data_IF_697455485018
#
_entry.id   IF_697455485018
#
_cell.length_a   1.000
_cell.length_b   1.000
_cell.length_c   1.000
_cell.angle_alpha   90.00
_cell.angle_beta   90.00
_cell.angle_gamma   90.00
#
_symmetry.space_group_name_H-M   'P 1'
#
loop_
_entity.id
_entity.type
_entity.pdbx_description
1 polymer ?
#
# COMPACT_ATOMS: atom_id res chain seq x y z
N UNK A 1 -8.10 -10.32 -1.89
CA UNK A 1 -8.03 -10.38 -0.65
C UNK A 1 -7.72 -9.88 0.35
N UNK A 2 -6.30 -10.05 0.35
CA UNK A 2 -5.12 -9.56 1.46
C UNK A 2 -5.18 -8.12 1.50
N UNK A 3 -5.29 -7.70 0.10
CA UNK A 3 -5.27 -5.82 0.54
C UNK A 3 -6.26 -5.17 1.16
N UNK A 4 -7.51 -5.78 1.31
CA UNK A 4 -8.96 -5.66 1.88
C UNK A 4 -8.63 -6.07 3.22
N UNK A 5 -7.83 -6.70 3.67
CA UNK A 5 -7.65 -7.64 5.24
C UNK A 5 -6.52 -6.14 5.40
N UNK A 6 -5.59 -5.77 4.58
CA UNK A 6 -4.93 -4.79 4.60
C UNK A 6 -5.74 -3.16 5.30
N UNK A 7 -6.29 -2.97 4.69
CA UNK A 7 -6.81 -1.67 4.71
C UNK A 7 -7.80 -1.53 6.16
N UNK A 8 -8.46 -2.78 6.20
CA UNK A 8 -9.26 -2.42 7.24
C UNK A 8 -8.56 -3.02 8.96
N UNK A 9 -7.37 -3.52 8.68
CA UNK A 9 -6.38 -3.72 9.76
C UNK A 9 -5.62 -2.12 9.83
N UNK A 10 -5.05 -1.21 9.06
CA UNK A 10 -4.82 -0.12 8.78
C UNK A 10 -5.57 0.67 9.64
N UNK A 11 -7.27 1.00 8.96
CA UNK A 11 -8.42 1.68 9.90
C UNK A 11 -8.49 1.36 11.04
N UNK A 12 -8.43 0.03 11.35
CA UNK A 12 -8.85 -0.38 12.43
C UNK A 12 -7.47 0.11 13.55
N UNK A 13 -6.41 -0.05 13.51
CA UNK A 13 -4.85 0.59 14.01
C UNK A 13 -5.13 2.07 13.47
N UNK A 14 -5.70 2.50 13.00
CA UNK A 14 -5.75 4.11 13.26
C UNK A 14 -7.36 4.88 14.08
N UNK A 15 -8.12 4.10 14.25
CA UNK A 15 -9.18 4.10 15.04
C UNK A 15 -8.34 4.27 16.41
N UNK A 16 -7.40 2.88 16.92
CA UNK A 16 -6.84 2.78 18.04
C UNK A 16 -6.14 4.27 18.42
N UNK A 17 -5.35 4.18 17.20
CA UNK A 17 -4.10 5.35 17.43
C UNK A 17 -4.92 6.48 18.01
N UNK A 18 -6.00 6.93 17.13
CA UNK A 18 -7.10 7.93 17.73
C UNK A 18 -7.13 7.88 18.98
N UNK A 19 -7.76 7.54 19.66
CA UNK A 19 -8.15 6.92 21.05
C UNK A 19 -7.07 7.04 22.06
N UNK A 20 -6.04 6.51 21.21
CA UNK A 20 -4.46 6.94 22.28
C UNK A 20 -4.15 8.16 22.36
N UNK A 21 -3.84 9.14 21.56
CA UNK A 21 -3.80 10.35 20.98
C UNK A 21 -4.96 11.06 21.67
N UNK A 22 -6.05 10.83 22.00
CA UNK A 22 -6.77 11.22 22.44
C UNK A 22 -6.82 11.28 24.16
N UNK A 23 -6.90 10.06 24.68
CA UNK A 23 -6.83 9.75 26.20
C UNK A 23 -5.36 10.31 26.72
N UNK A 24 -3.71 10.67 25.82
CA UNK A 24 -3.08 11.36 26.40
C UNK A 24 -4.03 12.72 26.17
N UNK A 25 -4.20 13.30 25.37
CA UNK A 25 -4.74 15.08 25.52
C UNK A 25 -5.47 15.12 26.88
N UNK A 26 -6.63 14.44 26.60
CA UNK A 26 -7.45 14.44 27.70
C UNK A 26 -6.49 14.73 29.36
N UNK A 27 -5.41 14.06 29.37
CA UNK A 27 -4.47 13.43 30.26
C UNK A 27 -3.91 15.01 31.02
N UNK A 28 -3.34 15.83 29.94
CA UNK A 28 -2.31 16.69 29.62
C UNK A 28 -3.21 17.67 29.99
N UNK A 29 -4.34 17.88 29.54
CA UNK A 29 -5.29 18.76 29.71
C UNK A 29 -6.08 18.93 31.36
N UNK A 30 -5.97 18.19 31.96
CA UNK A 30 -6.48 18.39 33.07
C UNK A 30 -5.37 19.26 33.89
N UNK A 31 -6.37 20.43 34.28
CA UNK A 31 -5.78 21.73 34.88
C UNK A 31 -5.34 22.83 34.42
N UNK A 32 -5.19 23.09 32.90
CA UNK A 32 -4.36 23.30 32.07
C UNK A 32 -5.05 23.68 30.53
N UNK A 33 -5.49 24.75 30.48
CA UNK A 33 -5.99 24.99 29.09
C UNK A 33 -5.48 24.51 27.83
N UNK A 34 -5.70 23.78 26.75
CA UNK A 34 -4.72 23.20 25.96
C UNK A 34 -5.14 24.36 24.40
N UNK A 35 -4.43 24.66 23.44
CA UNK A 35 -4.57 25.41 22.45
C UNK A 35 -5.22 24.45 21.66
N UNK A 36 -5.58 23.37 21.55
CA UNK A 36 -6.36 22.12 20.90
C UNK A 36 -7.25 21.32 21.08
N UNK A 37 -8.63 20.78 20.93
CA UNK A 37 -9.52 20.21 21.79
C UNK A 37 -9.13 18.50 21.79
N UNK A 38 -9.17 17.75 22.21
CA UNK A 38 -8.75 16.28 22.31
C UNK A 38 -8.58 15.71 21.40
N UNK A 39 -10.38 15.97 20.30
CA UNK A 39 -10.29 15.22 19.37
C UNK A 39 -9.62 15.54 18.20
N UNK A 40 -8.78 17.01 18.09
CA UNK A 40 -8.09 17.25 17.24
C UNK A 40 -6.81 16.26 16.99
N UNK A 41 -5.92 16.07 18.39
CA UNK A 41 -4.83 15.36 18.71
C UNK A 41 -4.88 13.93 18.45
N UNK A 42 -6.31 13.18 19.03
CA UNK A 42 -6.55 12.48 18.34
C UNK A 42 -6.31 11.90 16.84
N UNK A 43 -6.72 13.05 15.89
CA UNK A 43 -6.85 13.23 14.56
C UNK A 43 -5.51 12.87 14.63
N UNK A 44 -4.72 13.63 14.71
CA UNK A 44 -3.54 14.15 14.37
C UNK A 44 -2.90 12.73 14.48
N UNK A 45 -2.91 11.75 15.35
CA UNK A 45 -1.90 10.42 15.70
C UNK A 45 -2.54 9.65 14.89
N UNK A 46 -3.83 9.44 14.65
CA UNK A 46 -4.83 8.77 13.41
C UNK A 46 -3.85 8.77 12.06
N UNK A 47 -3.86 9.92 11.87
CA UNK A 47 -3.34 10.58 10.55
C UNK A 47 -1.80 10.16 10.21
N UNK A 48 -1.25 10.31 11.14
CA UNK A 48 0.17 10.04 11.04
C UNK A 48 0.26 8.29 10.83
N UNK A 49 -0.28 7.98 11.74
CA UNK A 49 -0.22 6.30 11.65
C UNK A 49 -1.12 5.56 10.18
N UNK A 50 -2.43 6.66 9.95
CA UNK A 50 -3.09 5.57 8.58
C UNK A 50 -3.10 5.83 7.11
N UNK A 51 -2.37 7.37 7.50
CA UNK A 51 -1.86 8.08 5.78
C UNK A 51 -1.00 7.57 5.26
N UNK A 52 0.30 7.40 5.64
CA UNK A 52 1.45 6.90 4.91
C UNK A 52 1.54 5.58 4.74
N UNK A 53 0.68 4.45 5.74
CA UNK A 53 0.43 2.76 5.28
C UNK A 53 -0.11 2.97 3.74
N UNK A 54 -1.24 3.95 4.13
CA UNK A 54 -2.42 3.88 3.18
C UNK A 54 -1.79 3.94 1.73
N UNK A 55 -0.99 5.32 1.44
CA UNK A 55 0.01 5.57 0.50
C UNK A 55 0.76 4.84 -0.02
N UNK A 56 1.26 4.27 0.78
CA UNK A 56 2.53 2.39 0.64
C UNK A 56 1.67 1.60 -0.14
N UNK A 57 0.66 1.01 0.46
CA UNK A 57 -0.81 0.18 -0.06
C UNK A 57 -1.26 1.21 -1.68
N UNK A 58 -1.71 2.01 -1.78
CA UNK A 58 -2.26 2.73 -3.06
C UNK A 58 -0.82 2.39 -4.36
N UNK A 59 0.37 3.00 -3.65
CA UNK A 59 1.11 2.65 -4.83
C UNK A 59 1.62 1.33 -5.25
N UNK A 60 1.22 0.77 -4.20
CA UNK A 60 1.60 -0.67 -4.49
C UNK A 60 0.30 -1.48 -5.33
N UNK A 61 -0.75 -0.97 -5.21
CA UNK A 61 -1.85 -1.40 -6.22
C UNK A 61 -1.73 -0.93 -7.46
N UNK A 62 -1.27 0.34 -7.79
CA UNK A 62 -0.79 1.20 -9.09
C UNK A 62 0.77 0.76 -9.58
N UNK A 63 1.22 0.26 -9.24
CA UNK A 63 2.54 0.11 -9.71
C UNK A 63 3.09 -1.36 -9.59
N UNK A 64 2.76 -2.41 -8.63
CA UNK A 64 3.27 -3.65 -7.75
C UNK A 64 3.01 -4.81 -8.96
N UNK A 65 1.65 -4.33 -9.99
CA UNK A 65 1.58 -5.53 -11.24
C UNK A 65 3.21 -5.45 -12.26
N UNK A 66 3.09 -3.60 -12.52
CA UNK A 66 4.14 -3.38 -13.29
C UNK A 66 5.48 -3.70 -12.80
N UNK A 67 5.68 -3.72 -11.55
CA UNK A 67 6.76 -4.14 -10.80
C UNK A 67 7.17 -6.23 -10.99
N UNK A 68 6.07 -6.51 -10.97
CA UNK A 68 6.03 -8.33 -11.20
C UNK A 68 6.45 -8.37 -12.84
N UNK A 69 5.87 -7.47 -13.76
CA UNK A 69 5.99 -7.86 -14.76
C UNK A 69 7.39 -7.52 -15.19
N UNK A 70 7.78 -6.46 -14.88
CA UNK A 70 9.13 -6.01 -14.80
C UNK A 70 10.18 -6.92 -14.45
N UNK A 71 10.05 -7.94 -13.52
CA UNK A 71 11.12 -8.80 -12.77
C UNK A 71 10.72 -9.79 -13.37
N UNK A 72 9.78 -10.80 -13.99
CA UNK A 72 9.35 -11.48 -14.41
C UNK A 72 10.39 -12.02 -15.72
N UNK A 73 10.37 -10.90 -16.39
CA UNK A 73 10.72 -10.73 -18.09
C UNK A 73 12.41 -10.28 -17.62
N UNK A 74 12.69 -10.00 -16.73
CA UNK A 74 14.32 -9.60 -16.67
C UNK A 74 15.37 -10.82 -16.63
N UNK A 75 14.46 -12.12 -16.73
CA UNK A 75 15.73 -13.28 -17.16
C UNK A 75 14.77 -14.14 -17.76
N UNK A 76 14.75 -14.09 -19.40
CA UNK A 76 13.48 -15.18 -20.36
C UNK A 76 14.33 -16.24 -20.44
N UNK A 77 13.27 -17.12 -20.73
CA UNK A 77 13.52 -18.95 -21.17
C UNK A 77 14.11 -18.55 -22.62
N UNK A 78 15.16 -19.86 -23.34
CA UNK A 78 15.84 -19.64 -24.19
C UNK A 78 14.15 -19.74 -25.80
N UNK A 79 13.71 -21.05 -24.92
CA UNK A 79 12.21 -20.70 -25.82
C UNK A 79 11.12 -19.85 -26.50
N UNK A 80 11.06 -18.76 -25.05
CA UNK A 80 10.64 -17.53 -25.17
C UNK A 80 11.02 -16.15 -26.14
N UNK A 81 12.96 -16.11 -25.72
CA UNK A 81 13.36 -15.50 -26.56
C UNK A 81 13.64 -15.66 -28.31
N UNK A 82 12.80 -16.74 -28.64
CA UNK A 82 13.07 -17.14 -29.85
C UNK A 82 11.16 -16.81 -30.27
N UNK A 83 10.65 -16.65 -29.66
CA UNK A 83 9.41 -15.65 -29.72
C UNK A 83 9.14 -14.09 -30.45
N UNK A 84 8.16 -13.81 -31.17
CA UNK A 84 7.94 -12.65 -31.64
C UNK A 84 7.64 -11.90 -30.50
N UNK A 85 7.90 -10.97 -29.98
CA UNK A 85 8.10 -9.89 -29.19
C UNK A 85 6.45 -9.58 -28.52
N UNK A 86 5.09 -9.50 -29.09
CA UNK A 86 4.18 -10.08 -28.84
C UNK A 86 3.99 -10.83 -28.01
N UNK A 87 4.00 -12.69 -28.56
CA UNK A 87 3.78 -13.45 -28.02
C UNK A 87 4.67 -13.75 -26.58
N UNK A 88 5.90 -12.88 -26.67
CA UNK A 88 6.79 -13.41 -25.50
C UNK A 88 5.51 -12.42 -24.36
N UNK A 89 5.01 -11.19 -24.57
CA UNK A 89 4.37 -10.56 -23.56
C UNK A 89 3.31 -10.88 -23.37
N UNK A 90 2.50 -11.73 -24.10
CA UNK A 90 1.49 -12.80 -23.88
C UNK A 90 1.88 -13.87 -23.02
N UNK A 91 2.58 -14.88 -23.24
CA UNK A 91 3.82 -15.50 -22.16
C UNK A 91 3.26 -15.49 -20.75
N UNK A 92 4.40 -14.22 -20.78
CA UNK A 92 4.13 -13.55 -19.51
C UNK A 92 2.94 -13.11 -18.97
N UNK A 93 1.77 -12.04 -19.51
CA UNK A 93 0.65 -12.10 -18.76
C UNK A 93 -0.26 -13.70 -18.22
N UNK A 94 0.10 -14.80 -19.11
CA UNK A 94 -0.53 -15.85 -19.02
C UNK A 94 0.09 -16.16 -17.79
N UNK A 95 1.32 -16.13 -18.03
CA UNK A 95 2.67 -16.54 -16.16
C UNK A 95 1.85 -16.24 -14.98
N UNK A 96 1.32 -15.04 -15.24
CA UNK A 96 0.84 -14.07 -14.06
C UNK A 96 -0.41 -14.90 -14.04
N UNK A 97 -1.04 -14.95 -14.82
CA UNK A 97 -2.38 -15.79 -15.00
C UNK A 97 -2.34 -16.91 -14.37
N UNK A 98 -1.56 -18.03 -14.60
CA UNK A 98 -1.72 -19.18 -14.35
C UNK A 98 -1.60 -19.16 -12.83
N UNK A 99 -0.17 -17.69 -12.18
CA UNK A 99 0.40 -17.69 -11.02
C UNK A 99 -0.65 -17.37 -9.89
N UNK A 100 -1.74 -17.03 -10.69
CA UNK A 100 -3.14 -16.65 -9.33
C UNK A 100 -4.30 -17.66 -9.41
N UNK A 101 -4.03 -18.97 -10.26
CA UNK A 101 -5.02 -19.75 -10.52
C UNK A 101 -6.04 -19.67 -11.32
N UNK A 102 -5.74 -19.04 -12.48
CA UNK A 102 -7.01 -18.73 -13.37
C UNK A 102 -6.21 -19.30 -14.37
N UNK A 103 -7.19 -19.86 -15.46
CA UNK A 103 -6.39 -20.42 -16.91
C UNK A 103 -5.85 -19.44 -17.83
N UNK A 104 -4.67 -20.10 -18.47
CA UNK A 104 -4.00 -19.33 -19.24
C UNK A 104 -4.98 -19.29 -20.61
N UNK A 105 -4.92 -18.06 -21.27
CA UNK A 105 -5.27 -17.68 -22.92
C UNK A 105 -4.87 -18.36 -23.96
N UNK A 106 -3.55 -18.14 -23.71
CA UNK A 106 -2.86 -19.05 -24.65
C UNK A 106 -2.81 -20.78 -24.52
N UNK A 107 -2.65 -20.84 -25.92
CA UNK A 107 -2.20 -22.56 -26.38
C UNK A 107 -0.69 -22.84 -26.55
N UNK A 108 -0.18 -23.59 -25.04
CA UNK A 108 0.84 -23.93 -25.09
C UNK A 108 1.08 -25.33 -25.05
N UNK A 109 2.05 -26.09 -26.04
CA UNK A 109 2.15 -27.16 -25.87
C UNK A 109 3.52 -27.53 -25.64
N UNK A 110 4.03 -28.69 -25.28
CA UNK A 110 5.52 -29.18 -25.29
C UNK A 110 6.38 -28.30 -24.28
N UNK A 111 7.43 -27.96 -24.62
CA UNK A 111 8.83 -27.45 -24.30
C UNK A 111 7.69 -25.95 -23.66
N UNK A 112 7.08 -24.89 -24.35
CA UNK A 112 6.53 -23.77 -24.14
C UNK A 112 5.54 -23.41 -22.97
N UNK A 113 4.86 -24.98 -22.64
CA UNK A 113 3.86 -25.38 -21.60
C UNK A 113 4.84 -25.46 -20.12
N UNK A 114 6.04 -26.46 -20.71
CA UNK A 114 6.93 -26.38 -19.39
C UNK A 114 7.35 -25.35 -18.93
N UNK A 115 8.02 -24.16 -20.22
CA UNK A 115 8.82 -23.03 -19.16
C UNK A 115 7.19 -22.24 -18.90
N UNK A 116 6.27 -22.13 -19.19
CA UNK A 116 5.16 -21.46 -18.62
C UNK A 116 4.38 -21.99 -17.07
N UNK A 117 5.05 -23.25 -17.09
CA UNK A 117 4.70 -24.19 -15.34
C UNK A 117 5.63 -23.39 -14.51
N UNK A 118 6.74 -23.24 -15.13
CA UNK A 118 7.65 -22.73 -14.19
C UNK A 118 8.12 -21.57 -13.97
N UNK A 119 7.76 -20.77 -15.33
CA UNK A 119 7.37 -19.16 -14.87
C UNK A 119 6.39 -18.70 -14.49
N UNK A 120 5.38 -19.44 -13.85
CA UNK A 120 4.04 -19.17 -13.28
C UNK A 120 4.54 -19.63 -11.70
N UNK A 121 5.18 -20.40 -11.63
CA UNK A 121 5.56 -20.78 -10.18
C UNK A 121 6.30 -19.95 -9.43
N UNK A 122 7.43 -19.51 -10.40
CA UNK A 122 8.13 -18.34 -10.30
C UNK A 122 7.36 -16.64 -10.32
N UNK A 123 6.38 -16.52 -10.33
CA UNK A 123 5.97 -15.86 -10.63
C UNK A 123 4.97 -15.67 -8.96
N UNK A 124 4.49 -17.06 -9.06
CA UNK A 124 3.70 -17.16 -7.45
C UNK A 124 4.68 -16.86 -6.37
N UNK A 125 5.38 -17.34 -6.34
CA UNK A 125 6.62 -17.20 -5.28
C UNK A 125 7.44 -15.68 -5.16
N UNK A 126 7.28 -14.60 -6.18
CA UNK A 126 7.80 -13.44 -6.72
C UNK A 126 6.73 -12.29 -5.88
N UNK A 127 5.09 -13.36 -6.21
CA UNK A 127 4.59 -12.28 -5.50
C UNK A 127 3.84 -12.18 -4.42
N UNK A 128 4.17 -13.43 -3.85
CA UNK A 128 4.11 -13.86 -2.47
C UNK A 128 5.29 -12.89 -1.49
N UNK A 129 6.07 -12.93 -1.34
CA UNK A 129 7.36 -12.00 -0.99
C UNK A 129 7.10 -10.64 -1.43
N UNK A 130 6.53 -10.04 -2.93
CA UNK A 130 6.59 -8.21 -2.81
C UNK A 130 5.01 -8.33 -1.80
N UNK A 131 4.32 -9.27 -1.93
CA UNK A 131 2.71 -8.86 -0.95
C UNK A 131 3.08 -8.72 0.54
N UNK A 132 3.50 -10.02 0.66
CA UNK A 132 3.85 -10.16 2.62
C UNK A 132 5.10 -9.14 2.85
N UNK A 133 6.26 -8.65 1.77
CA UNK A 133 6.87 -7.24 2.19
C UNK A 133 6.51 -6.07 2.35
N UNK A 134 5.73 -5.89 1.16
CA UNK A 134 4.31 -4.48 1.42
C UNK A 134 4.00 -4.50 2.38
N UNK A 135 2.98 -5.70 2.98
CA UNK A 135 2.48 -5.64 4.16
C UNK A 135 2.80 -5.43 5.12
N UNK A 136 4.11 -6.26 5.77
CA UNK A 136 5.02 -5.95 6.28
C UNK A 136 5.64 -4.50 7.05
N UNK A 137 5.74 -3.88 5.70
CA UNK A 137 6.45 -2.03 5.50
C UNK A 137 4.97 -1.55 5.93
N UNK A 138 4.19 -1.77 5.48
CA UNK A 138 2.85 -0.96 5.57
C UNK A 138 2.56 -1.02 7.35
N UNK A 139 2.72 -1.98 7.86
CA UNK A 139 2.12 -2.43 9.56
C UNK A 139 3.53 -1.31 9.77
N UNK A 140 4.44 -1.57 9.53
CA UNK A 140 5.80 -0.42 10.38
C UNK A 140 5.30 0.25 9.95
N UNK A 141 5.40 0.80 8.83
CA UNK A 141 4.80 2.89 8.65
C UNK A 141 4.15 3.11 9.73
N UNK A 142 2.67 2.16 9.86
CA UNK A 142 1.80 2.41 10.60
C UNK A 142 1.92 2.49 12.38
N UNK A 143 2.93 1.55 12.76
CA UNK A 143 3.49 1.53 14.26
C UNK A 143 4.12 2.82 14.34
N UNK A 144 5.37 3.27 13.35
CA UNK A 144 6.10 4.38 13.07
C UNK A 144 5.32 5.65 13.41
N UNK A 145 4.28 5.60 12.58
CA UNK A 145 3.41 6.88 12.17
C UNK A 145 2.87 7.08 14.16
N UNK A 146 1.96 6.21 14.04
CA UNK A 146 1.87 6.29 15.82
C UNK A 146 2.70 6.60 17.03
N UNK A 147 4.06 6.20 16.74
CA UNK A 147 5.06 6.47 17.60
C UNK A 147 5.66 7.73 17.61
N UNK A 148 6.02 8.15 16.30
CA UNK A 148 6.06 9.12 15.99
C UNK A 148 5.74 10.52 16.41
N UNK A 149 4.32 10.14 16.33
CA UNK A 149 3.02 11.34 16.40
C UNK A 149 2.60 11.61 18.10
N UNK A 150 2.47 9.96 18.90
CA UNK A 150 1.99 10.46 20.13
C UNK A 150 2.99 10.99 20.76
N UNK A 151 4.63 11.28 21.12
CA UNK A 151 5.54 11.97 21.98
C UNK A 151 4.94 13.36 21.56
N UNK A 152 4.84 13.61 20.34
CA UNK A 152 4.64 15.30 19.94
C UNK A 152 3.33 15.67 20.21
N UNK A 153 2.94 15.50 20.95
CA UNK A 153 1.49 15.64 22.01
C UNK A 153 2.01 16.22 23.25
N UNK A 154 2.16 17.87 23.40
CA UNK A 154 1.95 18.61 24.42
C UNK A 154 0.45 19.55 24.55
N UNK A 155 0.62 20.52 25.90
CA UNK A 155 0.04 21.60 25.59
C UNK A 155 0.00 22.27 24.95
N UNK A 156 1.10 22.71 24.39
CA UNK A 156 1.21 23.98 23.57
C UNK A 156 1.13 23.24 21.75
N UNK A 157 0.43 22.21 21.75
CA UNK A 157 0.70 21.37 20.47
C UNK A 157 -0.60 22.17 19.48
N UNK A 158 -0.53 22.40 18.35
CA UNK A 158 -1.44 23.40 17.25
C UNK A 158 -2.14 22.53 16.80
N UNK A 159 -2.83 21.24 17.07
CA UNK A 159 -3.17 19.98 16.80
C UNK A 159 -4.15 20.59 15.85
N UNK A 160 -5.21 21.29 15.58
CA UNK A 160 -6.00 21.49 14.45
C UNK A 160 -5.40 21.98 13.30
N UNK A 161 -4.09 22.70 13.25
CA UNK A 161 -3.78 23.49 12.01
C UNK A 161 -3.09 22.14 11.48
N UNK A 162 -2.08 21.62 12.11
CA UNK A 162 -1.73 20.26 11.55
C UNK A 162 -2.55 19.01 10.90
N UNK A 163 -3.75 18.83 11.22
CA UNK A 163 -5.07 18.27 10.54
C UNK A 163 -5.26 18.95 9.41
N UNK A 164 -5.50 19.83 9.83
CA UNK A 164 -6.03 20.99 8.30
C UNK A 164 -4.64 20.73 6.92
N UNK A 165 -3.59 20.97 7.78
CA UNK A 165 -2.34 20.90 6.52
C UNK A 165 -2.59 19.24 6.09
N UNK A 166 -2.65 18.25 6.80
CA UNK A 166 -2.90 16.89 5.92
C UNK A 166 -4.19 16.73 5.49
N UNK A 167 -5.94 17.50 6.08
CA UNK A 167 -6.34 17.65 5.30
C UNK A 167 -6.61 18.05 3.76
N UNK A 168 -5.90 19.20 3.61
CA UNK A 168 -5.76 20.09 2.20
C UNK A 168 -5.01 19.49 1.83
N UNK A 169 -3.52 18.71 1.92
CA UNK A 169 -2.92 18.02 1.48
C UNK A 169 -3.58 17.02 0.51
N UNK A 170 -4.28 16.41 1.14
CA UNK A 170 -5.03 14.73 0.81
C UNK A 170 -6.07 15.50 -0.48
N UNK A 171 -7.18 16.62 -0.22
CA UNK A 171 -7.77 17.10 -0.65
C UNK A 171 -6.74 17.69 -2.12
N UNK A 172 -6.19 18.44 -2.03
CA UNK A 172 -5.06 18.75 -3.28
C UNK A 172 -4.54 17.72 -4.07
N UNK A 173 -4.18 16.34 -3.58
CA UNK A 173 -3.68 15.15 -4.53
C UNK A 173 -5.11 14.87 -4.94
N UNK A 174 -6.20 14.85 -3.99
CA UNK A 174 -7.81 14.24 -4.77
C UNK A 174 -7.71 14.81 -5.99
N UNK A 175 -7.88 16.28 -6.01
CA UNK A 175 -8.13 16.83 -7.20
C UNK A 175 -7.65 16.84 -8.47
N UNK A 176 -6.02 17.26 -7.75
CA UNK A 176 -5.09 16.45 -9.65
C UNK A 176 -5.28 15.43 -9.79
N UNK A 177 -5.26 14.13 -9.38
CA UNK A 177 -5.50 12.92 -9.96
C UNK A 177 -6.96 12.83 -10.58
N UNK A 178 -7.90 13.52 -10.13
CA UNK A 178 -9.18 14.02 -11.08
C UNK A 178 -9.35 14.85 -12.34
N UNK A 179 -8.24 15.73 -12.17
CA UNK A 179 -8.03 16.66 -13.26
C UNK A 179 -6.87 15.58 -14.23
N UNK A 180 -6.07 15.00 -13.96
CA UNK A 180 -4.97 13.97 -14.44
C UNK A 180 -5.87 12.59 -14.98
N UNK A 181 -7.03 12.42 -14.64
CA UNK A 181 -7.90 11.60 -15.16
C UNK A 181 -8.51 11.90 -16.65
N UNK A 182 -9.27 13.31 -16.11
CA UNK A 182 -9.99 13.60 -17.50
C UNK A 182 -9.54 13.97 -18.53
N UNK A 183 -7.81 14.11 -19.03
CA UNK A 183 -6.98 14.78 -19.69
C UNK A 183 -6.96 13.31 -20.51
#
# INVERSE_FOLDING_TARGET
>A
MLIWVALLAIIAFSAVSYRLGKAKAVRISKGVRTHSRPNYLGAYVALWAGVPAAILLALFIMFGGRVEHAWLSANPPAVVKALPSEQAEVFYSDAVTLSKGKKAQGFYEGELKAALDVKAKEAKSQRAMLTTGVMALAALLALAGMLIALPRITVDFRGRNRVETWIRGILIACSAVAVLTTL
#
